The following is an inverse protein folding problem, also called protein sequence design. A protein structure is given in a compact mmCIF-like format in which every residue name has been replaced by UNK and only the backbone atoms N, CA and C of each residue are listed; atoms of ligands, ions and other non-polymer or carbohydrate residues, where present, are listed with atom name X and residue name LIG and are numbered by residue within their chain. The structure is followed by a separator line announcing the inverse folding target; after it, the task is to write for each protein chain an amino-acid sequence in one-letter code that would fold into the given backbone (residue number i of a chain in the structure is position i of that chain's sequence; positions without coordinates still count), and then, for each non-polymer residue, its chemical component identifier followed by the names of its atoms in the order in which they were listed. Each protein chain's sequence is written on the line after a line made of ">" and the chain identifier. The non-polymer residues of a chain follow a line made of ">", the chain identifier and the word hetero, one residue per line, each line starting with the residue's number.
data_IF_576244917526
#
_entry.id   IF_576244917526
#
_cell.length_a   1.000
_cell.length_b   1.000
_cell.length_c   1.000
_cell.angle_alpha   90.00
_cell.angle_beta   90.00
_cell.angle_gamma   90.00
#
_symmetry.space_group_name_H-M   'P 1'
#
loop_
_entity.id
_entity.type
_entity.pdbx_description
1 polymer ?
#
# COMPACT_ATOMS: atom_id res chain seq x y z
N UNK A 1 -23.94 27.95 3.85
CA UNK A 1 -25.26 27.15 3.45
C UNK A 1 -25.87 26.89 2.17
N UNK A 2 -26.01 25.88 1.38
CA UNK A 2 -25.68 25.65 -0.06
C UNK A 2 -25.82 26.69 -0.82
N UNK A 3 -25.80 27.06 -1.48
CA UNK A 3 -26.01 27.97 -2.63
C UNK A 3 -27.23 27.13 -3.62
N UNK A 4 -27.23 26.25 -3.76
CA UNK A 4 -27.95 25.58 -4.99
C UNK A 4 -28.72 24.80 -4.23
N UNK A 5 -29.00 24.55 -2.95
CA UNK A 5 -29.91 23.08 -2.32
C UNK A 5 -31.41 23.38 -2.87
N UNK A 6 -32.10 24.45 -3.11
CA UNK A 6 -33.30 25.32 -3.97
C UNK A 6 -33.03 23.66 -5.16
N UNK A 7 -32.31 24.63 -6.31
CA UNK A 7 -31.97 23.81 -7.27
C UNK A 7 -31.52 22.20 -7.47
N UNK A 8 -30.95 21.75 -5.93
CA UNK A 8 -31.19 19.94 -5.72
C UNK A 8 -32.33 19.49 -5.40
N UNK A 9 -32.81 20.11 -4.55
CA UNK A 9 -34.04 20.05 -3.83
C UNK A 9 -35.47 19.01 -4.99
N UNK A 10 -35.55 20.35 -6.12
CA UNK A 10 -36.21 20.15 -6.89
C UNK A 10 -36.23 18.51 -7.66
N UNK A 11 -35.26 17.98 -7.70
CA UNK A 11 -34.44 16.93 -8.44
C UNK A 11 -34.51 15.76 -7.65
N UNK A 12 -34.96 15.65 -6.28
CA UNK A 12 -34.67 14.77 -5.61
C UNK A 12 -36.80 14.22 -5.55
N UNK A 13 -36.59 13.08 -6.07
CA UNK A 13 -37.93 12.23 -5.65
C UNK A 13 -37.81 10.97 -4.69
N UNK A 14 -39.25 11.32 -3.60
CA UNK A 14 -38.79 10.51 -2.10
C UNK A 14 -39.53 9.12 -2.74
N UNK A 15 -39.16 8.07 -1.92
CA UNK A 15 -39.94 6.67 -2.80
C UNK A 15 -40.68 6.68 -0.99
N UNK A 16 -42.01 6.19 -1.34
CA UNK A 16 -42.67 6.59 0.25
C UNK A 16 -42.72 5.42 1.05
N UNK A 17 -42.21 5.20 2.45
CA UNK A 17 -42.33 4.38 3.20
C UNK A 17 -43.08 4.63 4.37
N UNK A 18 -42.40 5.47 5.85
CA UNK A 18 -43.28 5.76 6.53
C UNK A 18 -43.76 6.79 6.66
N UNK A 19 -43.70 7.70 5.24
CA UNK A 19 -44.42 8.89 5.34
C UNK A 19 -43.91 9.87 6.04
N UNK A 20 -42.42 9.78 6.63
CA UNK A 20 -41.84 11.06 7.15
C UNK A 20 -41.37 12.17 5.78
N UNK A 21 -41.53 12.38 5.11
CA UNK A 21 -41.34 13.49 4.04
C UNK A 21 -42.65 14.33 4.55
N UNK A 22 -42.01 15.55 4.13
CA UNK A 22 -42.41 16.97 4.13
C UNK A 22 -43.91 16.62 2.66
N UNK A 23 -45.25 16.48 3.25
CA UNK A 23 -46.35 16.92 2.61
C UNK A 23 -45.79 17.92 1.76
N UNK A 24 -45.96 19.15 1.84
CA UNK A 24 -45.80 20.28 1.04
C UNK A 24 -44.53 20.52 -0.47
N UNK A 25 -43.25 20.03 0.69
CA UNK A 25 -42.14 20.76 -0.03
C UNK A 25 -41.31 19.14 -0.66
N UNK A 26 -41.70 18.25 -0.36
CA UNK A 26 -40.71 17.12 -0.92
C UNK A 26 -41.32 16.57 -1.76
N UNK A 27 -40.77 16.20 -3.04
CA UNK A 27 -41.48 15.46 -4.83
C UNK A 27 -41.88 14.30 -3.91
N UNK A 28 -42.54 13.82 -3.29
CA UNK A 28 -42.99 12.64 -3.66
C UNK A 28 -43.87 12.37 -4.21
N UNK A 29 -44.83 12.78 -5.23
CA UNK A 29 -45.53 12.76 -6.08
C UNK A 29 -44.74 11.98 -7.49
N UNK A 30 -43.70 12.53 -7.56
CA UNK A 30 -42.68 12.50 -8.26
C UNK A 30 -43.36 13.51 -9.94
N UNK A 31 -44.35 14.81 -9.57
CA UNK A 31 -44.58 15.49 -10.53
C UNK A 31 -44.07 16.80 -10.26
N UNK A 32 -42.78 16.79 -9.12
CA UNK A 32 -42.56 18.14 -8.52
C UNK A 32 -43.34 17.54 -6.86
N UNK A 33 -42.82 19.35 -6.00
CA UNK A 33 -43.27 19.63 -4.59
C UNK A 33 -44.94 20.23 -5.25
N UNK A 34 -45.93 19.67 -3.80
CA UNK A 34 -47.15 19.97 -4.22
C UNK A 34 -47.37 21.48 -3.67
N UNK A 35 -46.48 22.01 -3.43
CA UNK A 35 -46.29 23.64 -2.81
C UNK A 35 -46.62 24.28 -4.35
N UNK A 36 -46.23 23.85 -5.39
CA UNK A 36 -45.97 24.37 -6.66
C UNK A 36 -47.44 24.45 -7.18
N UNK A 37 -48.36 23.26 -6.99
CA UNK A 37 -49.84 23.55 -7.33
C UNK A 37 -50.77 24.33 -6.51
N UNK A 38 -50.69 24.90 -5.05
CA UNK A 38 -51.45 25.77 -4.43
C UNK A 38 -50.91 27.40 -4.64
N UNK A 39 -52.27 27.88 -4.98
CA UNK A 39 -51.89 29.38 -5.09
C UNK A 39 -52.08 30.37 -3.98
N UNK A 40 -51.99 29.71 -2.60
CA UNK A 40 -52.22 30.13 -1.17
C UNK A 40 -50.90 29.71 -0.25
N UNK A 41 -50.04 30.90 -0.55
CA UNK A 41 -48.45 30.48 0.62
C UNK A 41 -48.81 30.31 2.05
N UNK A 42 -50.11 30.83 2.46
CA UNK A 42 -50.45 30.67 4.05
C UNK A 42 -51.06 29.35 4.35
N UNK A 43 -51.43 28.33 3.66
CA UNK A 43 -51.92 26.95 3.89
C UNK A 43 -50.30 26.53 4.03
N UNK A 44 -49.19 26.66 3.53
CA UNK A 44 -48.28 25.39 3.61
C UNK A 44 -47.68 25.52 4.70
N UNK A 45 -47.91 24.42 5.50
CA UNK A 45 -47.17 24.37 6.92
C UNK A 45 -46.20 22.91 6.93
N UNK A 46 -45.42 22.22 8.06
CA UNK A 46 -44.27 21.81 7.99
C UNK A 46 -45.16 20.38 8.02
N UNK A 47 -46.31 20.15 7.27
CA UNK A 47 -47.36 18.62 7.96
C UNK A 47 -46.18 17.15 6.93
N UNK A 48 -45.95 16.54 7.46
CA UNK A 48 -45.96 15.05 7.05
C UNK A 48 -47.09 14.37 5.79
N UNK A 49 -46.34 13.35 4.85
CA UNK A 49 -47.16 13.03 4.12
C UNK A 49 -47.90 11.77 5.35
N UNK A 50 -47.60 11.26 6.16
CA UNK A 50 -48.04 10.51 7.47
C UNK A 50 -49.67 11.11 8.27
N UNK A 51 -48.98 12.19 8.06
CA UNK A 51 -50.49 12.94 8.84
C UNK A 51 -51.65 13.17 8.26
N UNK A 52 -51.89 12.44 6.85
CA UNK A 52 -52.96 12.76 5.62
C UNK A 52 -53.02 10.89 5.71
N UNK A 53 -52.66 10.08 6.46
CA UNK A 53 -52.55 8.89 6.05
C UNK A 53 -53.32 7.90 7.75
N UNK A 54 -54.41 7.72 7.90
CA UNK A 54 -55.36 6.97 9.01
C UNK A 54 -55.55 5.81 8.63
N UNK A 55 -55.20 4.42 9.19
CA UNK A 55 -56.35 3.32 9.35
C UNK A 55 -55.28 2.39 7.80
N UNK A 56 -54.28 2.85 6.98
CA UNK A 56 -53.64 2.34 5.97
C UNK A 56 -54.81 2.85 4.34
N UNK A 57 -55.34 4.13 4.76
CA UNK A 57 -56.41 4.73 3.88
C UNK A 57 -55.45 6.61 3.61
N UNK A 58 -56.12 7.08 2.92
CA UNK A 58 -55.85 8.72 2.91
C UNK A 58 -57.54 9.06 3.62
N UNK A 59 -56.79 10.06 4.60
CA UNK A 59 -57.84 10.85 5.30
C UNK A 59 -58.52 11.89 4.21
N UNK A 60 -59.26 11.62 3.40
CA UNK A 60 -60.12 12.48 2.71
C UNK A 60 -60.88 13.44 2.22
N UNK A 61 -61.28 14.02 3.86
CA UNK A 61 -61.90 14.94 4.56
C UNK A 61 -60.30 16.20 4.54
N UNK A 62 -59.46 15.44 5.42
CA UNK A 62 -58.46 16.42 5.72
C UNK A 62 -57.90 17.01 3.99
N UNK A 63 -57.44 15.92 3.44
CA UNK A 63 -57.02 16.56 1.89
C UNK A 63 -57.79 17.36 1.72
N UNK A 64 -58.97 17.19 1.71
CA UNK A 64 -59.98 18.38 0.41
C UNK A 64 -59.94 19.46 1.26
N UNK A 65 -59.56 19.67 2.68
CA UNK A 65 -59.28 20.85 3.18
C UNK A 65 -58.14 21.38 2.89
N UNK A 66 -57.04 21.03 2.96
CA UNK A 66 -55.76 21.61 3.41
C UNK A 66 -54.91 21.14 1.42
N UNK A 67 -54.79 20.17 0.67
CA UNK A 67 -54.71 19.98 -0.47
C UNK A 67 -54.99 20.89 -1.75
N UNK A 68 -54.42 20.70 -2.85
CA UNK A 68 -54.66 21.48 -3.94
C UNK A 68 -55.80 20.37 -4.64
N UNK A 69 -57.17 20.83 -4.79
CA UNK A 69 -58.19 19.98 -5.22
C UNK A 69 -57.77 19.37 -6.85
N UNK A 70 -56.96 19.51 -7.84
CA UNK A 70 -56.70 19.47 -8.55
C UNK A 70 -55.55 18.19 -8.93
N UNK A 71 -54.81 18.01 -7.72
CA UNK A 71 -54.15 16.61 -7.34
C UNK A 71 -54.65 15.93 -6.33
N UNK A 72 -55.96 16.00 -5.94
CA UNK A 72 -56.36 14.71 -5.12
C UNK A 72 -56.50 13.87 -5.71
N UNK A 73 -56.75 13.36 -7.09
CA UNK A 73 -56.66 12.09 -7.67
C UNK A 73 -55.28 11.48 -7.78
N UNK A 74 -54.23 12.32 -7.88
CA UNK A 74 -52.79 12.04 -7.80
C UNK A 74 -52.55 11.27 -6.56
N UNK A 75 -52.85 12.15 -5.64
CA UNK A 75 -52.77 11.73 -4.16
C UNK A 75 -53.08 10.37 -3.77
N UNK A 76 -54.73 10.32 -4.01
CA UNK A 76 -55.39 9.37 -3.62
C UNK A 76 -54.78 7.89 -4.34
N UNK A 77 -54.21 8.53 -5.81
CA UNK A 77 -53.69 6.40 -6.32
C UNK A 77 -52.06 6.52 -5.82
N UNK A 78 -51.63 7.06 -4.43
CA UNK A 78 -50.20 6.59 -3.81
C UNK A 78 -50.98 5.55 -2.85
N UNK A 79 -50.31 4.25 -2.92
CA UNK A 79 -50.12 3.94 -1.63
C UNK A 79 -48.78 3.82 -0.82
N UNK A 80 -48.92 4.01 0.38
CA UNK A 80 -48.41 4.08 1.38
C UNK A 80 -47.86 2.70 2.06
N UNK A 81 -46.78 1.97 2.21
CA UNK A 81 -46.27 0.63 2.45
C UNK A 81 -45.77 1.19 3.81
N UNK A 82 -46.35 1.30 4.83
CA UNK A 82 -46.67 1.44 6.31
C UNK A 82 -45.25 0.22 6.82
N UNK A 83 -44.39 0.57 6.65
CA UNK A 83 -43.19 -0.22 7.77
C UNK A 83 -42.76 1.05 8.12
N UNK A 84 -43.82 0.94 9.52
CA UNK A 84 -43.14 2.74 10.22
C UNK A 84 -41.82 2.51 10.59
N UNK A 85 -40.86 1.28 10.64
CA UNK A 85 -39.31 1.27 11.22
C UNK A 85 -38.81 2.27 10.47
N UNK A 86 -39.04 1.96 8.71
CA UNK A 86 -37.79 2.12 7.75
C UNK A 86 -38.69 4.04 7.00
N UNK A 87 -37.53 4.89 7.18
CA UNK A 87 -37.39 6.10 6.39
C UNK A 87 -37.89 6.29 5.57
N UNK A 88 -38.64 7.29 4.70
CA UNK A 88 -38.51 7.61 3.38
C UNK A 88 -37.16 7.93 2.53
N UNK A 89 -37.10 7.26 1.65
CA UNK A 89 -35.69 7.25 0.98
C UNK A 89 -35.74 8.51 -0.21
N UNK A 90 -34.68 9.27 -0.34
CA UNK A 90 -34.28 10.28 -1.49
C UNK A 90 -33.47 9.21 -2.63
N UNK A 91 -34.56 9.51 -3.78
CA UNK A 91 -34.24 8.54 -4.89
C UNK A 91 -33.38 10.10 -6.21
N UNK A 92 -32.69 9.67 -6.42
CA UNK A 92 -32.67 10.92 -7.68
C UNK A 92 -33.27 10.62 -8.73
N UNK A 93 -33.67 11.23 -9.60
CA UNK A 93 -34.38 10.65 -10.75
C UNK A 93 -33.98 10.07 -11.67
N UNK A 94 -34.63 8.53 -11.74
CA UNK A 94 -33.73 7.80 -13.08
C UNK A 94 -34.58 8.23 -14.35
N UNK A 95 -33.75 9.14 -14.83
CA UNK A 95 -34.12 9.78 -16.20
C UNK A 95 -33.39 8.50 -17.52
N UNK A 96 -34.72 8.02 -17.77
CA UNK A 96 -34.70 7.13 -18.87
C UNK A 96 -33.71 7.78 -20.13
N UNK A 97 -32.45 7.49 -20.53
CA UNK A 97 -31.67 7.29 -21.59
C UNK A 97 -30.46 6.77 -20.97
N UNK A 98 -29.86 5.48 -21.06
CA UNK A 98 -28.49 4.99 -20.40
C UNK A 98 -28.02 4.88 -19.35
N UNK A 99 -27.94 3.63 -18.20
CA UNK A 99 -27.75 3.50 -17.20
C UNK A 99 -25.87 3.91 -16.91
N UNK A 100 -26.01 5.16 -16.51
CA UNK A 100 -24.37 5.89 -16.02
C UNK A 100 -23.99 5.24 -14.64
N UNK A 101 -23.76 4.14 -14.75
CA UNK A 101 -23.23 3.37 -13.64
C UNK A 101 -22.19 3.68 -13.67
N UNK A 102 -21.30 3.44 -12.34
CA UNK A 102 -19.53 3.68 -12.41
C UNK A 102 -18.72 2.69 -13.74
N UNK A 103 -19.87 1.51 -13.76
CA UNK A 103 -19.19 0.49 -14.46
C UNK A 103 -19.42 0.74 -16.35
N UNK A 104 -20.40 1.16 -16.38
CA UNK A 104 -21.05 1.67 -17.52
C UNK A 104 -19.92 2.46 -18.16
N UNK A 105 -19.80 3.71 -17.57
CA UNK A 105 -19.01 4.80 -17.81
C UNK A 105 -17.07 4.63 -17.65
N UNK A 106 -16.86 3.57 -16.87
CA UNK A 106 -15.38 3.41 -16.82
C UNK A 106 -14.99 2.25 -17.16
N UNK A 107 -15.88 1.39 -17.39
CA UNK A 107 -15.33 -0.31 -18.60
C UNK A 107 -16.16 -1.24 -19.05
N UNK A 108 -17.77 -1.34 -18.92
CA UNK A 108 -18.64 -2.38 -19.82
C UNK A 108 -19.38 -1.50 -20.47
N UNK A 109 -19.49 0.28 -20.39
CA UNK A 109 -19.59 0.83 -21.33
C UNK A 109 -18.95 0.74 -22.99
N UNK A 110 -19.67 0.80 -24.10
CA UNK A 110 -19.22 0.57 -25.67
C UNK A 110 -18.12 1.48 -25.93
N UNK A 111 -17.80 2.64 -25.39
CA UNK A 111 -17.20 3.66 -25.69
C UNK A 111 -15.99 3.46 -24.66
N UNK A 112 -15.86 2.90 -23.50
CA UNK A 112 -14.88 2.45 -22.35
C UNK A 112 -14.31 1.10 -22.66
N UNK A 113 -15.28 0.48 -22.88
CA UNK A 113 -14.72 -1.19 -23.72
C UNK A 113 -13.64 -0.58 -24.77
N UNK A 114 -14.45 -0.20 -25.56
CA UNK A 114 -12.91 0.54 -26.95
C UNK A 114 -12.04 1.06 -26.22
N UNK A 115 -11.93 1.70 -25.68
CA UNK A 115 -10.30 2.32 -24.38
C UNK A 115 -9.96 1.54 -24.46
N UNK A 116 -10.48 0.74 -23.42
CA UNK A 116 -9.71 -0.30 -22.84
C UNK A 116 -9.01 -1.16 -23.56
N UNK A 117 -9.62 -1.56 -24.66
CA UNK A 117 -8.51 -2.59 -25.43
C UNK A 117 -7.64 -1.86 -26.21
N UNK A 118 -7.62 -0.27 -26.87
CA UNK A 118 -7.05 -0.19 -27.29
C UNK A 118 -5.53 0.14 -26.58
N UNK A 119 -5.60 0.06 -25.02
CA UNK A 119 -4.27 0.04 -24.41
C UNK A 119 -3.97 -1.23 -23.95
N UNK A 120 -4.85 -1.47 -23.75
CA UNK A 120 -4.79 -3.58 -22.47
C UNK A 120 -4.12 -4.48 -23.61
N UNK A 121 -4.05 -4.55 -25.10
CA UNK A 121 -3.65 -5.32 -25.94
C UNK A 121 -1.94 -5.16 -25.88
N UNK A 122 -1.28 -3.86 -25.98
CA UNK A 122 -0.10 -3.35 -25.98
C UNK A 122 0.36 -4.07 -24.49
N UNK A 123 -0.26 -3.74 -23.51
CA UNK A 123 0.05 -4.47 -22.02
C UNK A 123 0.01 -5.94 -22.03
N UNK A 124 -0.61 -6.79 -23.11
CA UNK A 124 -1.11 -8.16 -22.30
C UNK A 124 -2.16 -8.40 -21.46
N UNK A 125 -3.10 -7.43 -21.80
CA UNK A 125 -4.31 -7.24 -20.68
C UNK A 125 -5.12 -7.71 -21.08
N UNK A 126 -6.27 -8.79 -20.61
CA UNK A 126 -7.08 -9.38 -21.63
C UNK A 126 -8.30 -8.47 -20.41
N UNK A 127 -9.26 -7.63 -21.15
CA UNK A 127 -10.47 -6.95 -20.79
C UNK A 127 -12.03 -7.32 -20.51
N UNK A 128 -11.66 -8.98 -20.96
CA UNK A 128 -13.33 -9.10 -20.88
C UNK A 128 -14.33 -9.59 -19.45
N UNK A 129 -14.88 -8.68 -19.44
CA UNK A 129 -16.25 -9.19 -18.46
C UNK A 129 -15.49 -9.04 -16.87
N UNK A 130 -14.52 -8.61 -16.61
CA UNK A 130 -14.60 -8.17 -14.81
C UNK A 130 -15.04 -6.97 -14.87
N UNK A 131 -14.83 -6.64 -13.25
CA UNK A 131 -15.19 -5.32 -12.86
C UNK A 131 -14.18 -4.59 -12.90
N UNK A 132 -14.38 -3.09 -12.69
CA UNK A 132 -13.15 -2.16 -12.83
C UNK A 132 -12.46 -2.37 -12.06
N UNK A 133 -12.84 -2.73 -10.78
CA UNK A 133 -11.68 -3.08 -9.65
C UNK A 133 -11.15 -4.22 -10.02
N UNK A 134 -11.64 -5.11 -10.45
CA UNK A 134 -10.71 -6.01 -10.97
C UNK A 134 -9.98 -6.18 -12.28
N UNK A 135 -10.24 -4.99 -13.17
CA UNK A 135 -9.43 -5.23 -14.46
C UNK A 135 -8.05 -4.17 -13.66
N UNK A 136 -8.50 -3.14 -12.82
CA UNK A 136 -7.24 -2.52 -12.24
C UNK A 136 -6.32 -3.12 -11.39
N UNK A 137 -6.98 -4.06 -11.36
CA UNK A 137 -5.95 -4.83 -9.94
C UNK A 137 -5.45 -5.72 -10.79
N UNK A 138 -5.85 -6.38 -12.78
CA UNK A 138 -5.19 -7.27 -13.28
C UNK A 138 -3.95 -6.08 -13.91
N UNK A 139 -3.81 -5.12 -14.18
CA UNK A 139 -2.93 -3.85 -14.65
C UNK A 139 -1.77 -3.91 -13.52
N UNK A 140 -2.20 -3.54 -12.08
CA UNK A 140 -1.53 -3.18 -10.80
C UNK A 140 -0.52 -3.98 -10.89
N UNK A 141 -0.85 -5.84 -11.26
CA UNK A 141 -0.55 -6.86 -10.44
C UNK A 141 0.30 -7.69 -12.22
N UNK A 142 0.29 -6.80 -13.44
CA UNK A 142 1.11 -7.90 -14.16
C UNK A 142 2.19 -7.28 -14.16
N UNK A 143 2.95 -8.70 -14.10
CA UNK A 143 4.11 -9.03 -14.03
C UNK A 143 4.98 -7.77 -15.19
N UNK A 144 5.81 -6.99 -14.88
CA UNK A 144 6.52 -6.17 -15.90
C UNK A 144 8.39 -6.48 -15.40
N UNK A 145 8.69 -5.66 -17.15
CA UNK A 145 10.55 -6.67 -17.49
C UNK A 145 11.27 -5.54 -16.87
N UNK A 146 10.72 -4.18 -16.33
CA UNK A 146 11.57 -3.29 -15.53
C UNK A 146 10.85 -2.24 -15.49
N UNK A 147 11.09 -0.92 -14.72
CA UNK A 147 10.76 -0.12 -13.86
C UNK A 147 10.00 1.03 -14.66
N UNK A 148 10.03 1.15 -15.91
CA UNK A 148 9.37 1.93 -16.94
C UNK A 148 7.92 1.42 -17.63
N UNK A 149 8.43 0.01 -17.29
CA UNK A 149 7.20 -1.14 -17.64
C UNK A 149 6.01 -1.08 -16.60
N UNK A 150 7.01 -1.11 -15.45
CA UNK A 150 5.73 -1.30 -14.02
C UNK A 150 4.85 0.41 -13.85
N UNK A 151 5.75 1.18 -14.23
CA UNK A 151 4.99 2.47 -13.91
C UNK A 151 4.21 2.62 -15.27
N UNK A 152 3.99 2.30 -16.00
CA UNK A 152 3.12 2.35 -17.70
C UNK A 152 1.65 1.65 -16.71
N UNK A 153 1.83 0.23 -16.64
CA UNK A 153 1.30 -0.96 -16.39
C UNK A 153 0.61 -0.13 -14.94
N UNK A 154 1.02 1.04 -13.56
CA UNK A 154 0.39 1.27 -12.68
C UNK A 154 -0.52 2.52 -13.29
N UNK A 155 0.25 3.86 -14.08
CA UNK A 155 -0.66 4.93 -14.57
C UNK A 155 -1.38 4.97 -15.14
N UNK A 156 -1.19 3.45 -16.32
CA UNK A 156 -2.48 3.94 -17.37
C UNK A 156 -3.76 3.64 -17.15
N UNK A 157 -4.59 2.59 -16.09
CA UNK A 157 -5.46 2.61 -16.07
C UNK A 157 -5.83 4.13 -15.04
N UNK A 158 -5.27 4.66 -14.47
CA UNK A 158 -5.72 5.93 -14.23
C UNK A 158 -5.58 6.84 -14.80
N UNK A 159 -5.22 7.10 -15.93
CA UNK A 159 -5.42 8.37 -17.05
C UNK A 159 -6.86 7.75 -17.87
N UNK A 160 -6.38 5.90 -17.94
CA UNK A 160 -8.03 5.98 -18.46
C UNK A 160 -9.26 6.18 -17.76
N UNK A 161 -9.04 6.38 -16.81
CA UNK A 161 -10.51 6.51 -15.62
C UNK A 161 -10.60 8.35 -16.11
N UNK A 162 -9.77 9.01 -15.90
CA UNK A 162 -9.29 9.97 -15.74
C UNK A 162 -10.16 10.59 -17.32
N UNK A 163 -9.50 10.24 -18.20
CA UNK A 163 -10.04 10.75 -19.46
C UNK A 163 -11.40 10.49 -19.88
N UNK A 164 -11.99 8.70 -19.52
CA UNK A 164 -13.13 8.87 -19.52
C UNK A 164 -14.08 9.85 -18.83
N UNK A 165 -13.75 9.77 -17.38
CA UNK A 165 -14.36 11.09 -16.77
C UNK A 165 -14.66 12.25 -17.56
N UNK A 166 -13.68 12.54 -17.88
CA UNK A 166 -13.67 13.88 -18.67
C UNK A 166 -14.32 13.91 -19.76
N UNK A 167 -14.36 12.87 -20.53
CA UNK A 167 -15.11 13.07 -21.76
C UNK A 167 -16.77 13.43 -21.49
N UNK A 168 -16.85 12.07 -20.70
CA UNK A 168 -18.33 11.95 -19.80
C UNK A 168 -18.89 13.28 -19.22
N UNK A 169 -18.17 14.32 -18.33
CA UNK A 169 -18.65 15.26 -18.36
C UNK A 169 -18.64 16.43 -19.09
N UNK A 170 -17.60 16.54 -20.37
CA UNK A 170 -18.13 17.35 -21.24
C UNK A 170 -19.12 16.87 -22.16
N UNK A 171 -19.31 15.69 -22.43
CA UNK A 171 -20.99 15.65 -23.28
C UNK A 171 -21.84 15.39 -22.05
N UNK A 172 -21.61 15.50 -21.05
CA UNK A 172 -22.88 15.42 -20.19
C UNK A 172 -23.32 16.87 -19.66
N UNK A 173 -22.39 17.91 -19.89
CA UNK A 173 -22.68 19.04 -18.89
C UNK A 173 -22.05 19.99 -19.91
N UNK A 174 -21.20 19.79 -20.91
CA UNK A 174 -20.27 20.91 -22.14
C UNK A 174 -21.31 21.04 -23.23
N UNK A 175 -22.17 19.95 -23.80
CA UNK A 175 -22.98 19.82 -24.97
C UNK A 175 -22.27 19.43 -26.19
N UNK A 176 -20.75 18.90 -25.72
CA UNK A 176 -20.10 18.42 -26.83
C UNK A 176 -19.96 17.06 -26.76
N UNK A 177 -19.86 16.66 -28.76
CA UNK A 177 -20.04 15.13 -28.34
C UNK A 177 -18.63 14.31 -27.99
N UNK A 178 -19.16 12.97 -28.15
CA UNK A 178 -17.85 12.33 -27.52
C UNK A 178 -16.86 12.17 -28.37
N UNK A 179 -15.75 11.89 -28.07
CA UNK A 179 -14.56 11.95 -29.42
C UNK A 179 -13.68 10.64 -28.94
N UNK A 180 -13.32 9.78 -29.89
CA UNK A 180 -12.86 8.52 -29.46
C UNK A 180 -11.19 8.98 -29.68
N UNK A 181 -10.74 9.44 -31.07
CA UNK A 181 -9.55 9.86 -31.22
C UNK A 181 -8.70 10.78 -29.90
N UNK A 182 -10.09 11.97 -29.25
CA UNK A 182 -9.25 12.82 -28.68
C UNK A 182 -9.19 12.27 -27.22
N UNK A 183 -9.65 11.59 -26.80
CA UNK A 183 -9.63 10.37 -25.95
C UNK A 183 -8.66 9.58 -25.56
N UNK A 184 -8.05 9.08 -26.57
CA UNK A 184 -7.21 7.89 -27.02
C UNK A 184 -5.84 8.24 -27.00
N UNK A 185 -5.95 9.86 -27.37
CA UNK A 185 -4.72 10.99 -27.29
C UNK A 185 -4.19 11.41 -26.52
N UNK A 186 -5.34 12.02 -25.25
CA UNK A 186 -4.94 12.16 -24.00
C UNK A 186 -4.61 11.45 -23.12
N UNK A 187 -4.83 9.93 -22.88
CA UNK A 187 -4.35 8.95 -22.37
C UNK A 187 -2.73 8.57 -23.01
N UNK A 188 -2.53 8.87 -24.16
CA UNK A 188 -1.20 8.65 -24.69
C UNK A 188 -0.73 9.71 -23.89
N UNK A 189 -0.68 10.67 -24.72
CA UNK A 189 0.02 12.10 -24.46
C UNK A 189 0.40 12.43 -22.48
N UNK A 190 -0.97 11.71 -21.84
CA UNK A 190 -0.34 11.86 -20.10
C UNK A 190 0.55 10.51 -19.94
N UNK A 191 0.84 9.16 -20.66
CA UNK A 191 1.62 8.09 -20.25
C UNK A 191 2.63 8.78 -21.07
N UNK A 192 2.84 9.41 -22.37
CA UNK A 192 4.40 10.38 -22.46
C UNK A 192 4.80 11.10 -21.99
N UNK A 193 4.15 11.95 -21.72
CA UNK A 193 4.75 12.82 -20.51
C UNK A 193 5.41 12.39 -19.26
N UNK A 194 4.47 11.14 -18.49
CA UNK A 194 4.78 10.70 -17.02
C UNK A 194 6.04 10.39 -17.68
N UNK A 195 6.36 9.81 -18.59
CA UNK A 195 7.46 8.78 -19.10
C UNK A 195 8.86 9.80 -19.14
N UNK A 196 8.77 10.64 -20.11
CA UNK A 196 9.78 12.05 -20.02
C UNK A 196 10.02 12.92 -18.89
N UNK A 197 8.81 12.53 -17.63
CA UNK A 197 9.65 13.27 -16.49
C UNK A 197 10.16 12.47 -15.88
N UNK A 198 9.92 11.14 -15.54
CA UNK A 198 10.29 10.07 -14.84
C UNK A 198 11.85 9.70 -14.78
N UNK A 199 12.19 9.58 -16.71
CA UNK A 199 13.12 9.29 -17.48
C UNK A 199 13.60 10.24 -18.08
N UNK A 200 13.75 11.40 -17.84
CA UNK A 200 14.21 12.66 -19.24
C UNK A 200 15.31 11.84 -19.75
N UNK A 201 16.37 11.16 -19.71
CA UNK A 201 17.62 10.72 -20.35
C UNK A 201 17.00 9.67 -20.97
N UNK A 202 16.16 9.34 -21.45
CA UNK A 202 15.43 8.37 -22.38
C UNK A 202 14.80 8.70 -23.59
N UNK A 203 15.17 8.52 -24.52
CA UNK A 203 14.30 8.68 -26.29
C UNK A 203 13.27 8.05 -25.82
N UNK A 204 12.21 8.35 -25.98
CA UNK A 204 11.01 8.01 -25.72
C UNK A 204 10.13 7.38 -27.14
N UNK A 205 9.48 6.24 -27.68
CA UNK A 205 9.06 6.47 -28.96
C UNK A 205 7.62 6.99 -28.72
N UNK A 206 7.56 7.14 -30.27
CA UNK A 206 6.25 7.93 -30.21
C UNK A 206 4.58 7.24 -30.55
N UNK A 207 4.72 5.87 -30.40
CA UNK A 207 4.04 5.20 -30.48
C UNK A 207 3.23 4.74 -29.37
N UNK A 208 2.03 3.94 -29.09
CA UNK A 208 1.95 3.53 -27.61
C UNK A 208 2.47 1.82 -27.42
N UNK A 209 2.24 1.69 -28.53
CA UNK A 209 2.40 -0.06 -28.87
C UNK A 209 4.28 -0.05 -28.65
N UNK A 210 5.33 0.62 -28.90
CA UNK A 210 6.46 0.81 -28.79
C UNK A 210 6.81 1.48 -27.32
N UNK A 211 6.20 2.03 -27.24
CA UNK A 211 6.45 3.19 -25.65
C UNK A 211 5.99 1.83 -24.22
N UNK A 212 4.73 0.90 -24.88
CA UNK A 212 4.60 0.18 -23.40
C UNK A 212 5.25 -1.12 -23.34
N UNK A 213 6.30 -1.53 -24.46
CA UNK A 213 6.92 -2.48 -24.79
C UNK A 213 8.04 -2.32 -24.50
N UNK A 214 8.84 -1.02 -24.34
CA UNK A 214 10.02 -1.05 -24.17
C UNK A 214 11.13 -1.18 -23.34
N UNK A 215 11.62 -2.29 -24.11
CA UNK A 215 12.87 -3.35 -22.92
C UNK A 215 14.18 -2.73 -22.64
N UNK A 216 14.61 -1.53 -23.57
CA UNK A 216 15.79 -0.84 -23.78
C UNK A 216 16.03 -0.32 -22.23
N UNK A 217 15.17 -0.25 -21.09
CA UNK A 217 15.68 0.31 -19.62
C UNK A 217 15.84 -0.75 -19.09
N UNK A 218 18.01 -1.29 -18.61
CA UNK A 218 18.12 -1.93 -17.75
C UNK A 218 19.11 -0.82 -17.26
N UNK A 219 18.60 -0.72 -15.84
CA UNK A 219 18.99 -0.68 -14.51
C UNK A 219 20.97 -0.53 -14.65
N UNK A 220 21.48 0.45 -14.49
CA UNK A 220 22.89 -0.09 -13.83
C UNK A 220 22.76 -0.42 -12.61
N UNK A 221 24.30 -1.04 -12.47
CA UNK A 221 24.01 -1.67 -11.09
C UNK A 221 25.77 -1.46 -11.09
N UNK A 222 25.56 -0.95 -9.70
CA UNK A 222 26.89 -0.43 -8.91
C UNK A 222 27.33 -1.81 -8.10
N UNK A 223 28.77 -1.89 -8.67
CA UNK A 223 29.54 -3.33 -7.79
C UNK A 223 30.55 -2.10 -7.07
N UNK A 224 30.55 -2.40 -5.70
CA UNK A 224 31.26 -1.59 -4.70
C UNK A 224 31.61 -3.12 -4.05
N UNK A 225 33.40 -3.75 -3.96
CA UNK A 225 33.87 -4.33 -3.10
C UNK A 225 33.75 -4.43 -1.85
N UNK A 226 33.46 -5.44 -1.02
CA UNK A 226 33.47 -5.27 0.47
C UNK A 226 34.43 -6.64 1.10
N UNK A 227 34.89 -6.52 2.34
CA UNK A 227 36.25 -7.36 2.82
C UNK A 227 35.47 -6.98 4.11
N UNK A 228 35.42 -8.46 5.37
CA UNK A 228 35.78 -8.29 6.10
C UNK A 228 37.07 -8.09 6.64
N UNK A 229 37.61 -7.38 7.93
CA UNK A 229 38.88 -6.77 7.87
C UNK A 229 38.89 -7.23 9.43
N UNK A 230 40.45 -7.61 9.26
CA UNK A 230 41.04 -7.73 11.10
C UNK A 230 40.90 -6.67 11.58
N UNK A 231 40.49 -6.82 13.15
CA UNK A 231 40.75 -5.73 14.14
C UNK A 231 41.88 -5.37 14.39
N UNK A 232 42.30 -4.31 15.18
CA UNK A 232 43.55 -3.60 15.71
C UNK A 232 43.75 -5.06 16.51
N UNK A 233 45.51 -4.81 16.65
CA UNK A 233 46.18 -5.12 18.08
C UNK A 233 45.47 -4.98 19.35
N UNK A 234 45.15 -5.56 20.32
CA UNK A 234 44.72 -5.38 21.21
C UNK A 234 43.10 -5.52 21.61
N UNK A 235 42.24 -5.81 20.45
CA UNK A 235 40.78 -5.90 20.19
C UNK A 235 40.61 -6.87 19.74
N UNK A 236 39.13 -7.73 20.16
CA UNK A 236 38.25 -8.79 19.80
C UNK A 236 37.70 -8.56 18.77
N UNK A 237 37.08 -8.33 17.85
CA UNK A 237 35.97 -8.33 16.79
C UNK A 237 34.77 -8.88 16.81
N UNK A 238 33.47 -9.06 17.23
CA UNK A 238 32.46 -9.52 17.42
C UNK A 238 31.74 -9.32 16.55
N UNK A 239 31.62 -10.39 15.32
CA UNK A 239 30.44 -10.30 14.63
C UNK A 239 29.14 -10.99 15.12
N UNK A 240 27.43 -10.38 15.08
CA UNK A 240 26.36 -10.99 15.21
C UNK A 240 25.51 -10.74 14.19
N UNK A 241 24.42 -11.65 14.39
CA UNK A 241 23.81 -11.76 13.36
C UNK A 241 22.25 -12.32 14.00
N UNK A 242 20.90 -11.83 13.60
CA UNK A 242 20.08 -12.22 13.92
C UNK A 242 19.23 -13.05 13.13
N UNK A 243 18.23 -14.12 13.01
CA UNK A 243 17.15 -14.70 11.97
C UNK A 243 15.68 -14.84 12.46
N UNK A 244 14.86 -14.87 11.98
CA UNK A 244 13.76 -14.67 11.88
C UNK A 244 13.01 -15.57 11.18
N UNK A 245 12.20 -16.72 11.69
CA UNK A 245 11.75 -17.33 9.68
C UNK A 245 10.47 -17.20 9.26
N UNK A 246 10.06 -16.32 9.97
CA UNK A 246 8.99 -14.73 9.63
C UNK A 246 8.79 -13.97 11.15
N UNK A 247 8.11 -12.96 10.83
CA UNK A 247 8.21 -11.68 11.70
C UNK A 247 6.73 -11.53 12.42
N UNK A 248 6.46 -11.58 12.85
CA UNK A 248 6.83 -12.09 14.17
C UNK A 248 6.72 -13.98 13.98
N UNK A 249 8.11 -14.52 14.78
CA UNK A 249 8.24 -16.14 14.27
C UNK A 249 9.30 -16.43 14.96
N UNK A 250 9.60 -17.95 14.58
CA UNK A 250 10.74 -18.63 15.44
C UNK A 250 12.14 -17.87 14.82
N UNK A 251 12.90 -17.33 16.26
CA UNK A 251 14.13 -16.50 15.93
C UNK A 251 14.92 -17.54 16.24
N UNK A 252 16.17 -17.33 16.33
CA UNK A 252 17.68 -17.45 16.41
C UNK A 252 18.77 -16.25 16.19
N UNK A 253 19.88 -16.40 16.74
CA UNK A 253 21.22 -15.60 16.71
C UNK A 253 22.60 -16.48 16.36
N UNK A 254 22.80 -16.11 15.87
CA UNK A 254 24.96 -16.01 15.79
C UNK A 254 25.19 -15.49 15.74
N UNK A 255 26.91 -15.64 15.83
CA UNK A 255 27.80 -14.58 15.86
C UNK A 255 29.10 -15.37 16.14
N UNK A 256 30.01 -14.87 16.46
CA UNK A 256 32.01 -15.43 15.94
C UNK A 256 32.54 -13.79 16.67
N UNK A 257 33.59 -14.18 17.34
CA UNK A 257 34.31 -13.44 18.50
C UNK A 257 35.93 -14.34 17.86
N UNK A 258 36.45 -12.78 17.06
CA UNK A 258 38.09 -13.34 16.69
C UNK A 258 39.01 -11.85 17.00
N UNK A 259 39.97 -12.18 17.07
CA UNK A 259 41.62 -11.59 17.47
C UNK A 259 42.07 -10.87 16.06
N UNK A 260 42.96 -9.97 16.67
CA UNK A 260 43.22 -9.25 16.02
C UNK A 260 44.57 -10.31 14.16
N UNK A 261 44.22 -11.45 14.79
CA UNK A 261 45.13 -12.38 13.58
C UNK A 261 43.57 -13.18 12.84
N UNK A 262 42.69 -12.38 13.63
CA UNK A 262 41.78 -13.42 12.25
C UNK A 262 40.92 -14.90 13.33
N UNK A 263 41.91 -15.19 14.35
CA UNK A 263 41.66 -16.47 14.96
C UNK A 263 40.55 -16.72 15.88
N UNK A 264 39.27 -17.42 15.38
CA UNK A 264 38.29 -17.89 16.46
C UNK A 264 38.49 -17.65 18.10
N UNK A 265 37.92 -17.13 18.74
CA UNK A 265 38.22 -17.36 20.20
C UNK A 265 36.99 -18.21 20.41
N UNK A 266 35.73 -17.57 20.09
CA UNK A 266 34.54 -18.08 20.60
C UNK A 266 33.25 -17.81 18.89
N UNK A 267 32.76 -18.56 18.94
CA UNK A 267 31.52 -18.16 18.31
C UNK A 267 29.90 -19.26 18.76
N UNK A 268 29.05 -18.74 18.48
CA UNK A 268 27.55 -19.43 18.52
C UNK A 268 26.59 -19.69 18.07
N UNK A 269 25.64 -20.38 18.32
CA UNK A 269 24.86 -20.34 17.66
C UNK A 269 23.24 -20.61 18.56
N UNK A 270 22.24 -19.55 18.68
CA UNK A 270 21.36 -19.73 19.70
C UNK A 270 19.56 -20.20 19.53
N UNK A 271 18.80 -20.60 19.79
CA UNK A 271 17.48 -20.88 19.69
C UNK A 271 17.18 -19.83 20.52
N UNK A 272 16.12 -18.91 19.89
CA UNK A 272 15.66 -17.72 20.52
C UNK A 272 14.09 -18.17 21.17
N UNK A 273 13.39 -18.67 20.67
CA UNK A 273 12.10 -19.49 20.95
C UNK A 273 11.58 -18.05 19.69
N UNK A 274 10.63 -17.05 20.21
CA UNK A 274 9.64 -16.57 18.92
C UNK A 274 9.54 -15.24 19.64
N UNK A 275 9.78 -14.55 18.14
CA UNK A 275 9.78 -13.14 18.26
C UNK A 275 10.28 -12.30 16.95
N UNK A 276 10.64 -11.12 16.92
CA UNK A 276 10.76 -10.12 16.11
C UNK A 276 12.15 -10.00 15.60
N UNK A 277 12.66 -9.96 14.05
CA UNK A 277 13.78 -9.92 13.22
C UNK A 277 14.70 -8.83 14.16
N UNK A 278 14.23 -7.77 14.79
CA UNK A 278 14.69 -6.76 15.51
C UNK A 278 14.92 -7.17 16.99
N UNK A 279 13.93 -8.08 17.45
CA UNK A 279 14.57 -8.66 18.83
C UNK A 279 15.78 -9.63 18.85
N UNK A 280 15.61 -10.81 18.09
CA UNK A 280 16.72 -11.42 17.34
C UNK A 280 17.76 -10.89 17.38
N UNK A 281 18.33 -9.36 16.73
CA UNK A 281 19.31 -8.70 16.50
C UNK A 281 20.38 -7.98 17.89
N UNK A 282 19.27 -8.19 18.46
CA UNK A 282 19.63 -7.58 19.96
C UNK A 282 19.97 -8.04 20.66
N UNK A 283 19.37 -9.60 20.71
CA UNK A 283 19.31 -11.08 21.69
C UNK A 283 20.61 -11.48 21.33
N UNK A 284 21.36 -11.21 19.85
CA UNK A 284 22.34 -12.01 19.33
C UNK A 284 23.78 -10.78 19.74
N UNK A 285 23.47 -9.74 19.58
CA UNK A 285 24.58 -8.58 20.20
C UNK A 285 24.47 -8.52 21.89
N UNK A 286 23.42 -8.99 22.62
CA UNK A 286 23.22 -9.13 24.31
C UNK A 286 24.35 -10.75 24.62
N UNK A 287 23.76 -11.92 23.85
CA UNK A 287 24.63 -13.31 24.01
C UNK A 287 26.16 -12.68 23.69
N UNK A 288 26.51 -12.39 22.61
CA UNK A 288 27.81 -12.45 21.94
C UNK A 288 28.75 -11.92 23.00
N UNK A 289 27.86 -10.24 23.79
CA UNK A 289 28.87 -9.45 24.61
C UNK A 289 29.05 -10.12 25.87
N UNK A 290 28.05 -10.94 26.44
CA UNK A 290 27.90 -11.71 27.77
C UNK A 290 29.16 -12.50 27.34
N UNK A 291 28.93 -13.50 26.45
CA UNK A 291 30.05 -14.38 26.36
C UNK A 291 31.71 -13.87 26.39
N UNK A 292 32.04 -13.00 25.57
CA UNK A 292 32.79 -12.15 25.16
C UNK A 292 33.46 -11.74 26.51
N UNK A 293 32.98 -10.98 27.46
CA UNK A 293 32.74 -10.74 28.87
C UNK A 293 33.07 -11.83 29.77
N UNK A 294 32.50 -13.26 29.86
CA UNK A 294 33.25 -13.92 30.22
C UNK A 294 34.35 -14.87 30.18
N UNK A 295 35.03 -15.11 28.70
CA UNK A 295 35.84 -14.98 28.48
C UNK A 295 37.48 -14.06 28.45
N UNK A 296 36.79 -13.50 29.35
CA UNK A 296 37.96 -12.07 29.36
C UNK A 296 38.36 -11.07 28.65
N UNK A 297 37.35 -11.14 27.79
CA UNK A 297 37.62 -10.04 26.62
C UNK A 297 37.29 -9.00 26.92
N UNK A 298 37.46 -7.89 26.59
CA UNK A 298 37.45 -6.15 27.27
C UNK A 298 37.06 -5.37 26.03
N UNK A 299 37.90 -5.44 25.31
CA UNK A 299 38.13 -4.64 24.30
C UNK A 299 37.03 -5.19 22.96
N UNK A 300 36.08 -4.62 22.71
CA UNK A 300 34.95 -5.52 21.96
C UNK A 300 35.07 -4.19 20.86
N UNK A 301 35.27 -4.79 19.76
CA UNK A 301 34.66 -3.92 18.55
C UNK A 301 33.31 -4.97 17.85
N UNK A 302 31.93 -4.63 17.77
CA UNK A 302 31.01 -5.50 17.49
C UNK A 302 31.07 -4.99 16.27
N UNK A 303 30.49 -5.13 15.46
CA UNK A 303 30.33 -5.74 13.51
C UNK A 303 28.58 -6.45 13.48
N UNK A 304 27.36 -5.42 12.93
CA UNK A 304 26.45 -5.94 13.38
C UNK A 304 25.77 -5.16 11.92
N UNK A 305 25.00 -6.28 10.85
CA UNK A 305 24.51 -5.51 9.55
C UNK A 305 23.16 -4.85 9.63
N UNK A 306 22.90 -4.75 11.30
CA UNK A 306 21.60 -4.27 11.71
C UNK A 306 21.90 -2.78 11.67
N UNK A 307 22.07 -1.62 10.32
CA UNK A 307 21.79 -0.48 10.87
C UNK A 307 21.25 0.28 12.06
N UNK A 308 19.82 -0.37 12.40
CA UNK A 308 19.01 0.09 13.48
C UNK A 308 19.64 -0.40 15.10
N UNK A 309 20.23 -1.46 14.98
CA UNK A 309 20.84 -1.86 15.94
C UNK A 309 21.91 -0.96 16.50
N UNK A 310 22.72 -0.55 15.24
CA UNK A 310 23.90 0.70 16.00
C UNK A 310 23.26 1.95 16.36
N UNK A 311 22.29 2.52 15.48
CA UNK A 311 21.56 3.24 15.99
C UNK A 311 21.17 3.52 17.45
N UNK A 312 20.58 2.54 17.91
CA UNK A 312 20.31 2.20 19.13
C UNK A 312 21.55 1.81 20.47
N UNK A 313 22.07 1.42 19.83
CA UNK A 313 23.89 1.43 20.93
C UNK A 313 24.49 2.64 20.72
N UNK A 314 24.39 3.59 19.89
CA UNK A 314 25.14 5.02 19.80
C UNK A 314 24.56 5.88 19.81
N UNK A 315 22.65 5.29 20.63
CA UNK A 315 21.60 6.62 20.99
C UNK A 315 21.46 7.79 20.24
N UNK A 316 21.53 7.65 18.94
CA UNK A 316 21.23 8.46 17.65
C UNK A 316 19.66 7.77 17.17
N UNK A 317 19.14 6.95 17.64
CA UNK A 317 17.49 7.02 17.69
C UNK A 317 16.67 5.78 19.01
N UNK A 318 15.60 6.48 19.38
CA UNK A 318 15.13 5.60 20.52
C UNK A 318 14.39 3.95 20.24
N UNK A 319 14.58 3.34 20.89
CA UNK A 319 14.16 1.85 20.60
C UNK A 319 12.18 1.76 20.79
N UNK A 320 11.53 1.41 20.27
CA UNK A 320 10.18 0.82 20.43
C UNK A 320 10.15 0.77 21.92
N UNK A 321 8.79 1.02 22.73
CA UNK A 321 9.08 0.23 24.18
C UNK A 321 8.75 -1.09 24.54
N UNK A 322 8.87 -1.93 23.59
CA UNK A 322 8.72 -3.34 23.35
C UNK A 322 10.12 -4.31 23.67
N UNK A 323 11.36 -3.60 23.04
CA UNK A 323 12.66 -3.60 22.83
C UNK A 323 13.43 -3.09 23.44
N UNK A 324 12.92 -1.81 23.98
CA UNK A 324 13.97 -1.53 25.34
C UNK A 324 14.46 -1.51 26.49
N UNK A 325 13.72 -3.04 27.07
CA UNK A 325 14.23 -3.85 27.97
C UNK A 325 15.71 -4.30 27.34
N UNK A 326 15.42 -5.02 26.67
CA UNK A 326 16.93 -5.88 26.16
C UNK A 326 17.57 -4.95 25.61
N UNK A 327 17.72 -3.82 24.93
CA UNK A 327 18.30 -2.52 24.32
C UNK A 327 19.38 -1.84 25.97
N UNK A 328 18.57 -1.78 26.95
CA UNK A 328 19.20 -1.22 27.99
C UNK A 328 20.22 -2.11 28.65
N UNK A 329 19.51 -3.59 28.62
CA UNK A 329 20.55 -4.45 29.28
C UNK A 329 21.66 -4.37 28.54
N UNK A 330 21.46 -4.47 27.12
CA UNK A 330 23.26 -4.21 25.89
C UNK A 330 23.64 -2.88 26.69
N UNK A 331 23.25 -2.06 26.82
CA UNK A 331 24.14 -0.68 27.20
C UNK A 331 24.16 -1.07 28.57
N UNK A 332 23.88 -1.77 29.42
CA UNK A 332 24.88 -2.38 30.77
C UNK A 332 25.81 -3.22 30.65
N UNK A 333 25.76 -4.31 29.84
CA UNK A 333 27.21 -5.02 29.59
C UNK A 333 28.26 -3.93 28.59
N UNK A 334 27.45 -3.81 27.52
CA UNK A 334 28.69 -2.50 27.19
C UNK A 334 29.09 -1.79 27.82
N UNK A 335 29.14 -1.31 29.18
CA UNK A 335 29.45 -0.45 30.07
C UNK A 335 30.51 -1.21 30.99
N UNK A 336 30.16 -2.71 30.89
CA UNK A 336 31.40 -3.57 31.80
C UNK A 336 33.05 -3.95 30.94
N UNK A 337 32.42 -3.06 29.76
CA UNK A 337 34.03 -3.47 28.70
C UNK A 337 34.85 -2.00 29.07
N UNK A 338 36.15 -2.58 28.55
CA UNK A 338 37.28 -1.57 29.06
C UNK A 338 37.38 -0.85 27.64
N UNK A 339 37.16 -0.97 26.45
CA UNK A 339 36.85 -0.27 25.59
C UNK A 339 35.75 -1.06 24.60
N UNK A 340 34.96 -0.10 23.81
CA UNK A 340 33.73 -0.63 22.90
C UNK A 340 33.78 0.57 21.64
N UNK A 341 33.87 -0.47 20.85
CA UNK A 341 33.18 -0.15 19.24
C UNK A 341 31.70 -0.88 18.50
N UNK A 342 31.26 0.16 18.26
CA UNK A 342 30.43 -0.43 17.18
C UNK A 342 30.41 0.01 15.88
N UNK A 343 30.39 -0.82 14.96
CA UNK A 343 30.32 -0.09 13.41
C UNK A 343 29.05 -1.01 12.70
N UNK A 344 28.15 -0.63 11.73
CA UNK A 344 27.45 -1.30 10.75
C UNK A 344 28.48 -1.84 9.88
N UNK A 345 28.28 -2.98 9.27
CA UNK A 345 28.99 -3.81 8.33
C UNK A 345 27.96 -4.34 7.10
N UNK A 346 28.00 -4.26 5.84
CA UNK A 346 27.12 -4.96 4.86
C UNK A 346 27.12 -7.01 5.44
N UNK A 347 26.07 -7.44 4.64
CA UNK A 347 25.76 -8.51 5.14
C UNK A 347 27.11 -9.19 4.55
N UNK A 348 27.38 -8.87 3.09
CA UNK A 348 27.96 -9.89 2.56
C UNK A 348 29.55 -10.04 3.03
N UNK A 349 30.31 -9.35 3.89
CA UNK A 349 31.21 -9.69 4.94
C UNK A 349 30.92 -10.12 6.34
N UNK A 350 29.23 -10.62 6.62
CA UNK A 350 28.95 -10.76 7.83
C UNK A 350 28.56 -12.62 7.66
N UNK A 351 28.87 -13.32 6.80
CA UNK A 351 28.38 -14.49 6.25
C UNK A 351 28.76 -15.74 7.64
N UNK A 352 29.33 -15.18 8.38
CA UNK A 352 29.63 -16.40 9.49
C UNK A 352 28.72 -16.05 10.32
N UNK A 353 28.26 -15.12 10.72
CA UNK A 353 27.84 -14.82 12.08
C UNK A 353 26.00 -15.09 11.57
N UNK A 354 25.76 -14.64 10.19
CA UNK A 354 24.23 -14.93 9.52
C UNK A 354 24.09 -16.58 9.31
N UNK A 355 25.21 -17.56 8.74
CA UNK A 355 25.14 -18.78 8.48
C UNK A 355 24.92 -19.29 10.10
N UNK A 356 25.57 -18.65 11.18
CA UNK A 356 25.38 -19.19 12.62
C UNK A 356 23.93 -18.70 13.19
N UNK A 357 23.25 -17.77 12.45
CA UNK A 357 21.99 -17.42 13.48
C UNK A 357 20.95 -18.46 12.28
N UNK A 358 21.20 -18.95 11.09
CA UNK A 358 20.45 -19.51 10.46
C UNK A 358 20.31 -21.41 11.12
N UNK A 359 21.97 -21.43 11.12
CA UNK A 359 21.78 -22.95 12.36
C UNK A 359 21.09 -22.86 13.12
N UNK A 360 21.42 -21.76 13.95
CA UNK A 360 20.52 -21.91 15.34
C UNK A 360 18.93 -22.21 15.57
N UNK A 361 18.73 -22.38 14.39
CA UNK A 361 17.30 -22.63 13.76
C UNK A 361 17.21 -24.30 13.82
N UNK A 362 18.36 -24.94 13.95
CA UNK A 362 18.19 -26.50 13.52
C UNK A 362 18.58 -27.24 14.56
N UNK A 363 18.99 -26.90 15.76
CA UNK A 363 19.58 -26.62 17.07
C UNK A 363 18.04 -26.47 18.30
N UNK A 364 18.22 -27.10 19.00
CA UNK A 364 17.73 -27.10 20.41
C UNK A 364 17.71 -26.68 21.55
N UNK A 365 19.08 -26.30 21.85
CA UNK A 365 20.28 -25.57 22.80
C UNK A 365 20.84 -24.56 22.20
N UNK A 366 21.04 -24.08 23.12
CA UNK A 366 22.49 -23.17 22.91
C UNK A 366 23.70 -23.61 22.74
N UNK A 367 24.57 -23.23 21.69
CA UNK A 367 25.78 -23.78 21.14
C UNK A 367 26.87 -22.74 21.20
N UNK A 368 27.91 -23.30 21.61
CA UNK A 368 29.34 -21.77 21.78
C UNK A 368 30.63 -23.21 21.48
N UNK A 369 31.17 -22.71 20.41
CA UNK A 369 31.88 -23.01 19.98
C UNK A 369 33.40 -22.38 20.85
N UNK A 370 33.97 -23.14 20.89
CA UNK A 370 35.46 -22.58 21.56
C UNK A 370 36.69 -22.61 20.79
N UNK A 371 36.60 -22.93 19.02
CA UNK A 371 37.37 -22.95 18.37
C UNK A 371 37.36 -23.10 16.69
N UNK A 372 37.78 -22.77 15.76
CA UNK A 372 37.24 -22.85 14.28
C UNK A 372 37.08 -24.26 13.93
N UNK A 373 37.61 -25.54 14.45
CA UNK A 373 37.07 -26.70 14.20
C UNK A 373 35.91 -27.18 14.37
N UNK A 374 35.16 -26.60 15.77
CA UNK A 374 34.35 -26.60 16.15
C UNK A 374 32.68 -25.99 15.36
N UNK A 375 32.73 -25.17 14.87
CA UNK A 375 32.27 -24.44 14.12
C UNK A 375 31.38 -24.95 12.50
N UNK A 376 29.96 -25.24 12.67
CA UNK A 376 29.48 -26.06 11.80
C UNK A 376 29.94 -25.58 9.80
N UNK A 377 29.88 -26.79 9.27
CA UNK A 377 30.85 -27.08 8.03
C UNK A 377 29.98 -25.15 7.02
N UNK A 378 29.05 -25.21 7.09
CA UNK A 378 28.76 -23.98 6.23
C UNK A 378 29.28 -22.88 6.85
N UNK A 379 29.28 -22.47 8.28
CA UNK A 379 30.17 -21.23 8.79
C UNK A 379 31.40 -21.11 8.60
N UNK A 380 31.98 -22.43 8.87
CA UNK A 380 33.36 -22.16 8.37
C UNK A 380 34.08 -22.36 7.42
N UNK A 381 33.33 -22.59 6.11
CA UNK A 381 33.57 -21.82 4.83
C UNK A 381 33.41 -20.85 5.08
N UNK A 382 32.93 -19.70 5.01
CA UNK A 382 32.75 -18.18 5.42
C UNK A 382 34.20 -17.67 5.70
N UNK A 383 34.18 -18.14 7.12
CA UNK A 383 35.36 -18.13 8.05
C UNK A 383 36.66 -17.99 7.27
N UNK A 384 37.01 -18.95 6.41
CA UNK A 384 38.03 -19.46 5.73
C UNK A 384 38.27 -18.21 4.80
N UNK A 385 37.11 -17.89 3.50
CA UNK A 385 37.25 -16.75 3.25
C UNK A 385 37.66 -15.64 3.68
N UNK A 386 36.87 -15.43 5.47
CA UNK A 386 37.31 -13.99 6.00
C UNK A 386 38.49 -14.11 6.69
N UNK A 387 39.36 -14.99 6.55
CA UNK A 387 40.82 -14.87 7.31
C UNK A 387 41.61 -14.76 6.09
N UNK A 388 41.27 -15.07 4.91
CA UNK A 388 42.15 -14.81 3.23
C UNK A 388 41.70 -13.65 3.42
N UNK A 389 40.55 -12.84 3.70
CA UNK A 389 40.27 -11.29 3.27
C UNK A 389 39.97 -11.34 2.28
N UNK A 390 38.87 -12.37 1.53
CA UNK A 390 38.92 -12.67 0.04
C UNK A 390 37.85 -11.67 0.23
N UNK A 391 37.59 -10.96 -1.39
CA UNK A 391 36.78 -9.62 -1.83
C UNK A 391 35.14 -10.41 -2.08
N UNK A 392 34.40 -10.05 -0.75
CA UNK A 392 32.75 -9.78 -1.66
C UNK A 392 32.42 -9.16 -2.35
N UNK A 393 31.11 -9.04 -3.30
CA UNK A 393 30.90 -8.13 -4.12
C UNK A 393 29.42 -7.47 -3.51
N UNK A 394 28.85 -5.86 -3.14
CA UNK A 394 28.16 -5.93 -3.19
C UNK A 394 27.52 -5.47 -4.47
N UNK A 395 26.41 -5.58 -4.84
CA UNK A 395 25.67 -5.43 -5.63
C UNK A 395 24.13 -4.54 -5.48
N UNK A 396 24.03 -3.16 -5.91
CA UNK A 396 22.79 -2.14 -5.68
C UNK A 396 22.60 -1.68 -7.38
N UNK A 397 21.21 -2.17 -7.55
CA UNK A 397 20.96 -1.42 -8.68
C UNK A 397 20.55 0.27 -8.52
N UNK A 398 21.02 0.79 -9.53
CA UNK A 398 20.93 2.62 -9.69
C UNK A 398 19.98 2.82 -10.15
N UNK A 399 19.15 4.33 -9.76
CA UNK A 399 18.06 4.87 -10.69
C UNK A 399 18.72 5.09 -11.69
N UNK A 400 19.85 5.09 -12.13
CA UNK A 400 20.28 5.36 -13.61
C UNK A 400 20.44 4.46 -15.03
N UNK A 401 19.39 4.69 -16.02
CA UNK A 401 18.86 4.06 -16.50
C UNK A 401 20.09 3.87 -17.52
N UNK A 402 20.65 3.20 -18.36
CA UNK A 402 21.76 2.81 -19.53
C UNK A 402 20.59 3.05 -20.74
N UNK A 403 20.91 4.30 -21.41
CA UNK A 403 20.68 3.99 -22.70
C UNK A 403 21.62 3.12 -23.88
N UNK A 404 20.70 1.61 -24.31
CA UNK A 404 21.65 0.71 -25.31
C UNK A 404 22.31 2.01 -26.17
N UNK A 405 23.99 1.39 -26.68
CA UNK A 405 24.27 1.73 -27.45
C UNK A 405 23.50 1.90 -28.73
#
# INVERSE_FOLDING_TARGET
>A
MLHNRHKVEENIQWKMNSGSCSFWWDNWLGIGPLARFSSSSNRLNNTKVADFWVNGQWNYEKLLQQAPTNQLANITAIEIQTQREILDQAYPEVTKKGMDTINHIFNNGPFATYVWKSFAAGAGIITDHTSLHQLILQWWTAKYRNEAHKLHLQATPIFICWNLWKNRCTTKYGGKQSNMSRVKYAIYKDNYKLMTTCFPQVRWPATWKDLISWEKCSHDTKVTPVIWKKPPDQWAKLNTDGSALNNPGRIGAGGVLRDHTGKVLMAFATPLGEGTNNQAEVEAAIFGITRSLEIAYRNIFLEVDSQLLVEWITKSTQPPWNINTQVNKLHMLIRQTQQFKCKHTYREPNCVADELSKHSHRISTPQVYLNSQQIPKEAWAYYQLDKQEVINFRRKKIKKIKEPP
#
